data_IF_946577974797
#
_entry.id   IF_946577974797
#
_cell.length_a   1.000
_cell.length_b   1.000
_cell.length_c   1.000
_cell.angle_alpha   90.00
_cell.angle_beta   90.00
_cell.angle_gamma   90.00
#
_symmetry.space_group_name_H-M   'P 1'
#
loop_
_entity.id
_entity.type
_entity.pdbx_description
1 polymer ?
#
# COMPACT_ATOMS: atom_id res chain seq x y z
N UNK A 1 -20.53 10.58 -7.90
CA UNK A 1 -18.85 11.04 -7.64
C UNK A 1 -18.37 10.06 -7.51
N UNK A 2 -16.85 9.77 -8.09
CA UNK A 2 -15.92 8.94 -7.37
C UNK A 2 -15.72 8.02 -8.14
N UNK A 3 -15.79 7.87 -9.37
CA UNK A 3 -15.42 6.74 -10.54
C UNK A 3 -13.78 6.77 -11.18
N UNK A 4 -13.57 8.60 -10.55
CA UNK A 4 -12.10 8.27 -11.46
C UNK A 4 -11.35 9.34 -10.21
N UNK A 5 -9.98 8.92 -9.89
CA UNK A 5 -8.99 9.64 -9.16
C UNK A 5 -8.69 11.49 -9.42
N UNK A 6 -8.12 11.13 -10.67
CA UNK A 6 -7.79 12.18 -11.21
C UNK A 6 -7.46 12.24 -13.20
N UNK A 7 -8.41 13.82 -13.44
CA UNK A 7 -8.36 14.00 -14.86
C UNK A 7 -6.87 14.66 -15.17
N UNK A 8 -6.66 14.31 -16.26
CA UNK A 8 -5.52 15.24 -17.00
C UNK A 8 -5.82 15.11 -18.56
N UNK A 9 -5.21 16.39 -18.90
CA UNK A 9 -4.86 16.19 -20.78
C UNK A 9 -4.74 15.15 -21.67
N UNK A 10 -5.35 14.86 -22.57
CA UNK A 10 -4.99 13.34 -23.06
C UNK A 10 -3.46 13.25 -23.01
N UNK A 11 -2.49 14.61 -23.78
CA UNK A 11 -1.15 14.54 -24.21
C UNK A 11 -0.75 14.07 -22.87
N UNK A 12 -1.02 14.36 -21.26
CA UNK A 12 -0.09 14.25 -20.21
C UNK A 12 -0.80 12.70 -19.40
N UNK A 13 -1.51 12.01 -19.91
CA UNK A 13 -2.02 10.65 -19.55
C UNK A 13 -1.07 9.70 -19.03
N UNK A 14 0.15 9.49 -20.16
CA UNK A 14 1.21 8.83 -19.91
C UNK A 14 2.11 9.18 -18.56
N UNK A 15 2.31 10.58 -18.57
CA UNK A 15 3.16 11.00 -17.76
C UNK A 15 2.38 10.71 -16.24
N UNK A 16 1.05 11.22 -16.14
CA UNK A 16 0.32 10.79 -15.31
C UNK A 16 0.29 9.02 -14.48
N UNK A 17 0.09 8.58 -15.17
CA UNK A 17 0.46 6.86 -15.20
C UNK A 17 1.63 6.25 -14.65
N UNK A 18 3.13 6.97 -15.20
CA UNK A 18 4.01 6.55 -14.68
C UNK A 18 4.56 7.33 -13.30
N UNK A 19 3.81 8.61 -13.20
CA UNK A 19 4.39 9.01 -11.43
C UNK A 19 3.29 8.32 -10.37
N UNK A 20 2.10 7.59 -11.17
CA UNK A 20 1.02 6.79 -10.09
C UNK A 20 1.57 5.52 -10.14
N UNK A 21 2.11 4.78 -11.38
CA UNK A 21 2.66 3.55 -11.01
C UNK A 21 4.27 3.52 -10.37
N UNK A 22 4.49 4.77 -10.32
CA UNK A 22 6.14 4.83 -9.86
C UNK A 22 6.31 4.90 -8.56
N UNK A 23 5.11 5.44 -7.52
CA UNK A 23 4.72 5.69 -6.27
C UNK A 23 4.33 4.98 -5.77
N UNK A 24 3.56 3.54 -6.51
CA UNK A 24 3.37 1.94 -5.98
C UNK A 24 4.27 1.11 -6.23
N UNK A 25 5.33 1.14 -7.35
CA UNK A 25 6.38 0.10 -7.05
C UNK A 25 7.37 0.71 -6.71
N UNK A 26 7.42 1.65 -5.77
CA UNK A 26 8.55 2.35 -4.53
C UNK A 26 8.21 1.33 -3.58
N UNK A 27 7.25 0.96 -3.27
CA UNK A 27 6.47 0.44 -1.78
C UNK A 27 7.03 -1.22 -2.15
N UNK A 28 6.62 -1.25 -0.62
CA UNK A 28 6.39 -3.61 -0.81
C UNK A 28 5.45 -4.08 -1.43
N UNK A 29 5.72 -4.95 -2.26
CA UNK A 29 4.71 -5.34 -2.85
C UNK A 29 3.62 -6.24 -1.91
N UNK A 30 4.14 -6.83 -0.92
CA UNK A 30 3.70 -7.66 0.21
C UNK A 30 2.71 -6.58 0.67
N UNK A 31 3.31 -5.22 1.55
CA UNK A 31 2.20 -4.54 2.06
C UNK A 31 1.25 -3.74 1.60
N UNK A 32 1.40 -4.03 0.26
CA UNK A 32 -0.03 -3.06 -1.05
C UNK A 32 -0.79 -4.22 -1.24
N UNK A 33 -0.19 -5.79 -1.45
CA UNK A 33 -1.47 -6.43 -1.55
C UNK A 33 -2.41 -6.96 -0.30
N UNK A 34 -1.43 -6.78 0.95
CA UNK A 34 -2.38 -6.99 2.40
C UNK A 34 -3.53 -5.94 2.52
N UNK A 35 -2.61 -4.91 1.92
CA UNK A 35 -3.59 -3.97 2.52
C UNK A 35 -4.61 -3.28 1.62
N UNK A 36 -4.40 -3.95 0.29
CA UNK A 36 -6.01 -4.40 -0.38
C UNK A 36 -6.68 -4.57 -0.61
N UNK A 37 -6.10 -6.32 0.44
CA UNK A 37 -7.30 -7.51 0.58
C UNK A 37 -7.74 -6.87 1.43
N UNK A 38 -7.04 -6.11 2.85
CA UNK A 38 -7.77 -5.84 3.85
C UNK A 38 -8.96 -4.77 3.63
N UNK A 39 -8.50 -3.62 2.96
CA UNK A 39 -9.63 -2.86 2.07
C UNK A 39 -10.80 -3.42 2.06
N UNK A 40 -10.77 -4.12 1.35
CA UNK A 40 -12.14 -4.75 0.29
C UNK A 40 -12.87 -5.13 1.10
N UNK A 41 -12.25 -6.19 2.38
CA UNK A 41 -13.02 -6.75 3.09
C UNK A 41 -13.31 -6.63 4.36
N UNK A 42 -13.12 -5.24 4.57
CA UNK A 42 -13.54 -4.61 5.72
C UNK A 42 -14.64 -3.86 4.92
N UNK A 43 -15.03 -3.41 3.88
CA UNK A 43 -16.57 -2.84 3.55
C UNK A 43 -17.62 -3.60 4.01
N UNK A 44 -17.05 -5.35 3.72
CA UNK A 44 -18.32 -5.80 4.36
C UNK A 44 -18.85 -6.06 5.97
N UNK A 45 -17.81 -5.07 6.13
CA UNK A 45 -17.86 -5.10 8.38
C UNK A 45 -18.56 -3.86 8.51
N UNK A 46 -18.95 -4.21 9.99
CA UNK A 46 -19.37 -3.31 11.04
C UNK A 46 -18.05 -2.76 11.35
N UNK A 47 -18.17 -1.23 11.82
CA UNK A 47 -16.85 -0.57 12.23
C UNK A 47 -15.69 -0.98 12.84
N UNK A 48 -16.73 -1.70 14.11
CA UNK A 48 -15.97 -2.48 15.15
C UNK A 48 -15.25 -3.70 14.94
N UNK A 49 -16.12 -4.25 14.00
CA UNK A 49 -15.19 -5.49 13.15
C UNK A 49 -13.80 -5.20 12.46
N UNK A 50 -14.38 -4.15 11.16
CA UNK A 50 -13.37 -3.80 10.26
C UNK A 50 -11.95 -3.52 11.35
N UNK A 51 -12.17 -2.46 12.21
CA UNK A 51 -10.86 -1.74 13.62
C UNK A 51 -10.28 -3.16 13.63
N UNK A 52 -10.72 -4.30 14.48
CA UNK A 52 -10.40 -5.27 14.75
C UNK A 52 -9.51 -6.45 13.99
N UNK A 53 -10.39 -6.47 12.66
CA UNK A 53 -9.87 -7.23 11.29
C UNK A 53 -8.20 -6.40 10.62
N UNK A 54 -8.81 -4.84 10.77
CA UNK A 54 -7.36 -4.34 10.34
C UNK A 54 -6.30 -3.92 11.40
N UNK A 55 -6.34 -4.17 12.43
CA UNK A 55 -5.08 -4.27 13.60
C UNK A 55 -4.70 -5.91 13.64
N UNK A 56 -5.69 -6.64 13.58
CA UNK A 56 -4.76 -8.26 13.22
C UNK A 56 -3.84 -8.35 11.70
N UNK A 57 -4.27 -7.56 10.41
CA UNK A 57 -3.65 -7.36 9.54
C UNK A 57 -2.29 -6.57 9.22
N UNK A 58 -2.41 -5.48 10.32
CA UNK A 58 -1.15 -4.64 10.65
C UNK A 58 -0.39 -5.69 11.33
N UNK A 59 -0.47 -6.55 12.80
CA UNK A 59 0.10 -7.35 13.16
C UNK A 59 0.61 -8.50 12.15
N UNK A 60 -0.14 -9.22 11.78
CA UNK A 60 0.75 -9.71 10.60
C UNK A 60 1.67 -9.07 9.58
N UNK A 61 1.81 -7.99 8.58
CA UNK A 61 2.27 -7.21 7.78
C UNK A 61 3.36 -6.70 8.63
N UNK A 62 3.34 -6.81 9.99
CA UNK A 62 4.52 -6.46 10.77
C UNK A 62 5.80 -7.86 11.47
N UNK A 63 5.27 -9.02 10.85
CA UNK A 63 6.31 -9.94 10.74
C UNK A 63 7.01 -10.38 9.46
N UNK A 64 6.27 -9.23 7.96
CA UNK A 64 7.11 -9.73 6.73
C UNK A 64 8.90 -9.40 7.17
N UNK A 65 9.43 -9.89 6.22
CA UNK A 65 10.94 -9.26 5.90
C UNK A 65 10.70 -7.35 5.44
N UNK A 66 10.35 -7.73 4.62
CA UNK A 66 9.58 -5.51 4.06
C UNK A 66 9.09 -5.54 5.70
N UNK A 67 8.56 -5.28 6.09
CA UNK A 67 7.84 -4.53 7.04
C UNK A 67 9.27 -3.95 7.92
N UNK A 68 10.46 -4.91 8.32
CA UNK A 68 11.47 -4.78 8.78
C UNK A 68 12.57 -4.10 8.24
N UNK A 69 12.76 -4.47 7.10
CA UNK A 69 13.26 -3.15 5.80
C UNK A 69 13.23 -2.39 6.07
N UNK A 70 11.51 -2.09 5.76
CA UNK A 70 11.16 -1.07 5.71
C UNK A 70 11.44 0.19 6.80
N UNK A 71 11.07 -0.59 8.19
CA UNK A 71 11.52 0.73 9.41
C UNK A 71 13.02 1.12 9.94
N UNK A 72 14.29 -0.03 9.35
CA UNK A 72 15.14 -0.10 9.54
C UNK A 72 16.16 1.14 8.53
N UNK A 73 15.44 0.91 7.05
CA UNK A 73 15.69 1.71 5.80
C UNK A 73 15.29 3.39 6.40
N UNK A 74 13.67 3.48 6.99
CA UNK A 74 13.36 4.50 7.48
C UNK A 74 14.57 4.80 8.77
N UNK A 75 14.57 4.22 9.70
CA UNK A 75 15.70 4.89 10.94
C UNK A 75 16.57 5.30 10.12
N UNK A 76 17.39 4.24 9.57
CA UNK A 76 18.88 4.60 8.48
C UNK A 76 18.83 5.93 7.00
N UNK A 77 17.71 6.56 6.84
CA UNK A 77 17.35 7.48 5.99
C UNK A 77 18.09 6.90 4.89
N UNK A 78 17.61 5.84 4.47
CA UNK A 78 18.46 5.14 2.91
C UNK A 78 16.81 4.95 2.52
N UNK A 79 17.33 4.20 1.31
CA UNK A 79 15.77 4.01 0.67
C UNK A 79 16.27 2.36 0.91
N UNK A 80 14.77 1.47 1.19
CA UNK A 80 14.36 0.01 1.48
C UNK A 80 14.75 -0.87 -0.41
N UNK A 81 15.16 -1.47 0.46
CA UNK A 81 15.57 -2.61 -0.49
C UNK A 81 14.31 -3.94 -0.24
N UNK A 82 12.99 -3.83 -1.40
CA UNK A 82 12.06 -4.58 -0.97
C UNK A 82 12.32 -5.82 -1.31
N UNK A 83 11.91 -7.08 -1.25
CA UNK A 83 12.51 -8.76 -1.32
C UNK A 83 11.18 -9.26 -1.91
N UNK A 84 9.83 -8.82 -1.54
CA UNK A 84 8.38 -9.35 -2.00
C UNK A 84 8.29 -10.54 -0.96
N UNK A 85 8.65 -10.62 0.22
CA UNK A 85 8.34 -11.83 1.08
C UNK A 85 8.73 -11.24 2.68
#
# INVERSE_FOLDING_TARGET
QGLVNRVVAADALDAEVDRLAGSIVAKSAVAIGMGKQMFYKQLEMGLEGAYQYASEVMACNMMTEDAGEGIDAFIGKRKPEWKGC
#
